data_IF_533178963114
#
_entry.id   IF_533178963114
#
_cell.length_a   1.000
_cell.length_b   1.000
_cell.length_c   1.000
_cell.angle_alpha   90.00
_cell.angle_beta   90.00
_cell.angle_gamma   90.00
#
_symmetry.space_group_name_H-M   'P 1'
#
loop_
_entity.id
_entity.type
_entity.pdbx_description
1 polymer ?
#
# COMPACT_ATOMS: atom_id res chain seq x y z
N UNK A 1 25.63 10.83 30.98
CA UNK A 1 24.67 9.67 30.79
C UNK A 1 23.29 10.83 30.77
N UNK A 2 22.93 11.61 31.72
CA UNK A 2 21.87 11.91 31.45
C UNK A 2 21.26 13.08 30.80
N UNK A 3 22.01 13.70 30.31
CA UNK A 3 21.98 14.55 28.40
C UNK A 3 21.14 13.91 27.56
N UNK A 4 21.57 12.71 27.28
CA UNK A 4 21.29 11.80 26.11
C UNK A 4 20.26 11.28 26.53
N UNK A 5 19.32 10.77 27.74
CA UNK A 5 18.38 10.14 28.02
C UNK A 5 17.31 11.38 28.10
N UNK A 6 17.72 12.70 28.30
CA UNK A 6 17.22 14.40 28.02
C UNK A 6 16.40 14.43 26.75
N UNK A 7 17.83 14.41 25.78
CA UNK A 7 17.48 14.18 24.24
C UNK A 7 16.69 13.18 23.32
N UNK A 8 16.83 11.88 24.54
CA UNK A 8 16.45 10.95 23.20
C UNK A 8 14.60 10.80 23.32
N UNK A 9 13.64 11.53 24.29
CA UNK A 9 12.83 11.51 24.22
C UNK A 9 11.75 12.96 23.30
N UNK A 10 12.34 14.04 23.33
CA UNK A 10 12.19 14.69 21.73
C UNK A 10 12.92 14.88 20.62
N UNK A 11 13.92 13.89 20.67
CA UNK A 11 14.42 13.58 18.99
C UNK A 11 13.07 12.24 18.39
N UNK A 12 12.55 11.27 19.70
CA UNK A 12 11.53 10.11 19.14
C UNK A 12 10.45 10.48 19.12
N UNK A 13 9.95 11.92 19.98
CA UNK A 13 8.71 12.84 19.42
C UNK A 13 9.02 13.27 18.20
N UNK A 14 10.01 13.76 17.97
CA UNK A 14 10.01 14.80 16.38
C UNK A 14 9.84 13.41 15.27
N UNK A 15 10.56 12.54 15.20
CA UNK A 15 10.84 10.91 14.74
C UNK A 15 9.62 11.08 14.36
N UNK A 16 8.80 10.50 15.20
CA UNK A 16 7.58 9.84 15.14
C UNK A 16 6.65 11.05 14.45
N UNK A 17 6.91 11.88 14.96
CA UNK A 17 5.59 13.26 14.07
C UNK A 17 5.87 13.22 12.85
N UNK A 18 6.90 13.51 12.71
CA UNK A 18 7.53 13.56 11.13
C UNK A 18 7.46 12.25 10.17
N UNK A 19 7.60 11.41 10.91
CA UNK A 19 7.37 10.00 9.99
C UNK A 19 5.83 10.09 9.84
N UNK A 20 5.21 10.19 11.03
CA UNK A 20 3.71 10.32 10.95
C UNK A 20 3.05 11.57 9.40
N UNK A 21 3.53 12.56 9.92
CA UNK A 21 3.05 13.39 8.84
C UNK A 21 3.61 13.29 7.07
N UNK A 22 4.81 12.53 6.98
CA UNK A 22 5.17 12.29 6.14
C UNK A 22 4.58 11.44 5.24
N UNK A 23 3.98 10.17 5.81
CA UNK A 23 3.11 8.73 5.66
C UNK A 23 1.91 9.46 4.91
N UNK A 24 1.17 10.77 5.74
CA UNK A 24 -0.06 11.42 5.66
C UNK A 24 -0.10 12.15 4.12
N UNK A 25 1.14 12.75 4.24
CA UNK A 25 1.13 13.89 2.76
C UNK A 25 1.53 12.83 1.47
N UNK A 26 2.48 11.66 1.60
CA UNK A 26 3.13 10.99 0.68
C UNK A 26 2.27 9.73 0.84
N UNK A 27 1.61 9.02 1.59
CA UNK A 27 1.14 7.78 1.58
C UNK A 27 2.47 6.81 2.62
N UNK A 28 2.31 5.59 2.90
CA UNK A 28 3.14 5.01 4.00
C UNK A 28 2.94 3.69 4.17
N UNK A 29 1.84 3.23 3.56
CA UNK A 29 1.35 1.22 4.01
C UNK A 29 2.22 0.98 2.92
N UNK A 30 2.43 -0.25 2.78
CA UNK A 30 2.87 -1.84 2.24
C UNK A 30 1.72 -2.00 1.25
N UNK A 31 1.89 -2.11 -0.12
CA UNK A 31 0.61 -1.73 -0.92
C UNK A 31 0.09 -3.54 -0.59
N UNK A 32 0.41 -4.10 0.82
CA UNK A 32 0.20 -5.75 1.03
C UNK A 32 -1.27 -4.96 1.74
N UNK A 33 -1.58 -3.39 2.46
CA UNK A 33 -2.01 -3.41 3.57
C UNK A 33 -3.95 -3.51 2.96
N UNK A 34 -3.58 -2.81 1.93
CA UNK A 34 -5.32 -3.03 1.40
C UNK A 34 -5.69 -4.85 0.00
N UNK A 35 -4.85 -5.30 0.37
CA UNK A 35 -4.65 -6.31 -0.42
C UNK A 35 -5.99 -7.83 0.28
N UNK A 36 -6.70 -7.78 -0.80
CA UNK A 36 -7.85 -8.85 -0.31
C UNK A 36 -7.45 -10.35 -0.50
N UNK A 37 -6.28 -10.58 0.52
CA UNK A 37 -5.80 -12.56 0.38
C UNK A 37 -6.69 -13.24 -0.29
N UNK A 38 -7.71 -13.64 -0.03
CA UNK A 38 -8.62 -14.43 -0.45
C UNK A 38 -9.40 -14.44 -1.46
N UNK A 39 -8.96 -13.61 -2.24
CA UNK A 39 -9.28 -13.66 -3.82
C UNK A 39 -8.23 -13.84 -4.72
N UNK A 40 -7.73 -14.70 -5.63
CA UNK A 40 -6.45 -15.40 -6.61
C UNK A 40 -6.33 -14.25 -7.47
N UNK A 41 -4.53 -13.96 -6.79
CA UNK A 41 -3.93 -12.99 -7.29
C UNK A 41 -4.04 -12.52 -9.10
N UNK A 42 -4.81 -13.61 -10.13
CA UNK A 42 -5.20 -13.51 -11.41
C UNK A 42 -6.23 -12.77 -11.27
N UNK A 43 -7.64 -12.57 -10.47
CA UNK A 43 -9.12 -12.37 -10.56
C UNK A 43 -8.54 -10.41 -10.33
N UNK A 44 -7.80 -10.27 -9.07
CA UNK A 44 -7.15 -9.30 -8.51
C UNK A 44 -6.71 -8.06 -9.57
N UNK A 45 -5.75 -8.59 -10.54
CA UNK A 45 -4.57 -7.81 -11.12
C UNK A 45 -4.99 -7.63 -12.94
N UNK A 46 -6.48 -8.65 -12.62
CA UNK A 46 -7.23 -8.61 -14.13
C UNK A 46 -8.83 -8.17 -13.57
N UNK A 47 -9.22 -7.78 -13.51
CA UNK A 47 -10.75 -7.22 -12.93
C UNK A 47 -11.91 -7.78 -14.27
N UNK A 48 -10.91 -7.16 -15.45
CA UNK A 48 -11.61 -6.86 -16.97
C UNK A 48 -11.64 -8.23 -17.34
N UNK A 49 -11.13 -9.53 -16.52
CA UNK A 49 -11.13 -10.87 -17.45
C UNK A 49 -12.56 -11.89 -17.19
N UNK A 50 -12.84 -10.79 -15.36
CA UNK A 50 -13.82 -11.62 -14.97
C UNK A 50 -15.16 -11.16 -14.86
N UNK A 51 -15.10 -10.37 -15.48
CA UNK A 51 -16.67 -9.11 -15.81
C UNK A 51 -17.06 -9.69 -17.00
N UNK A 52 -17.92 -10.72 -16.53
CA UNK A 52 -19.15 -11.14 -17.82
C UNK A 52 -18.75 -10.56 -19.09
N UNK A 53 -18.57 -10.48 -19.91
CA UNK A 53 -18.51 -10.19 -21.56
C UNK A 53 -19.77 -10.75 -22.28
N UNK A 54 -20.79 -9.75 -22.17
CA UNK A 54 -22.40 -9.41 -22.74
C UNK A 54 -22.23 -9.43 -23.99
N UNK A 55 -21.29 -8.84 -24.85
CA UNK A 55 -20.96 -8.21 -25.81
C UNK A 55 -19.76 -9.08 -26.53
N UNK A 56 -19.90 -9.34 -27.83
CA UNK A 56 -19.08 -10.61 -28.51
C UNK A 56 -17.55 -9.96 -28.62
N UNK A 57 -16.58 -9.11 -27.42
CA UNK A 57 -15.70 -8.51 -28.14
C UNK A 57 -14.99 -8.84 -26.67
N UNK A 58 -14.10 -10.49 -26.84
CA UNK A 58 -13.32 -10.78 -25.81
C UNK A 58 -11.83 -11.30 -26.63
N UNK A 59 -10.96 -10.48 -26.10
CA UNK A 59 -9.50 -10.94 -26.86
C UNK A 59 -8.53 -9.72 -25.40
N UNK A 60 -7.69 -10.22 -24.45
CA UNK A 60 -7.27 -10.20 -24.09
C UNK A 60 -5.79 -10.29 -24.53
N UNK A 61 -4.90 -9.49 -25.32
CA UNK A 61 -3.61 -9.23 -26.26
C UNK A 61 -2.32 -8.46 -25.72
N UNK A 62 -1.84 -9.63 -24.58
CA UNK A 62 -0.77 -9.54 -24.16
C UNK A 62 -0.62 -9.50 -22.85
N UNK A 63 0.06 -9.92 -21.92
CA UNK A 63 1.64 -10.54 -22.43
C UNK A 63 2.78 -10.80 -21.09
N UNK A 64 3.36 -11.79 -20.87
CA UNK A 64 3.62 -12.47 -19.29
C UNK A 64 4.26 -11.52 -18.16
#
# INVERSE_FOLDING_TARGET
>A
MDLVKKLLYPVYVLWLTGYLTYTNFYGGGSNDVDEVENVPKTVRENPGVYRSHYLNFMRYSGGK
#
